data_IF_982595777948
#
_entry.id   IF_982595777948
#
_cell.length_a   1.000
_cell.length_b   1.000
_cell.length_c   1.000
_cell.angle_alpha   90.00
_cell.angle_beta   90.00
_cell.angle_gamma   90.00
#
_symmetry.space_group_name_H-M   'P 1'
#
loop_
_entity.id
_entity.type
_entity.pdbx_description
1 polymer ?
#
# COMPACT_ATOMS: atom_id res chain seq x y z
N UNK A 1 -1.38 -7.09 -12.45
CA UNK A 1 -2.88 -7.54 -11.59
C UNK A 1 -4.15 -6.87 -11.91
N UNK A 2 -4.32 -5.18 -12.93
CA UNK A 2 -5.41 -5.27 -13.28
C UNK A 2 -5.86 -5.83 -14.60
N UNK A 3 -4.86 -5.96 -15.22
CA UNK A 3 -5.51 -7.35 -16.43
C UNK A 3 -6.45 -8.63 -16.35
N UNK A 4 -5.31 -9.29 -15.47
CA UNK A 4 -5.71 -10.60 -14.64
C UNK A 4 -6.57 -10.60 -13.80
N UNK A 5 -6.64 -9.11 -13.28
CA UNK A 5 -8.30 -9.42 -12.37
C UNK A 5 -9.77 -8.77 -13.23
N UNK A 6 -9.25 -8.61 -14.32
CA UNK A 6 -10.57 -8.16 -15.40
C UNK A 6 -11.21 -6.79 -15.38
N UNK A 7 -9.86 -5.92 -15.37
CA UNK A 7 -10.40 -4.46 -14.54
C UNK A 7 -10.01 -3.72 -16.32
N UNK A 8 -9.25 -4.59 -16.91
CA UNK A 8 -8.78 -4.11 -18.31
C UNK A 8 -8.61 -5.10 -19.26
N UNK A 9 -9.17 -4.70 -20.66
CA UNK A 9 -8.70 -5.78 -21.66
C UNK A 9 -7.02 -6.03 -22.29
N UNK A 10 -6.89 -6.75 -22.84
CA UNK A 10 -5.25 -6.67 -23.76
C UNK A 10 -5.10 -5.69 -23.94
N UNK A 11 -5.79 -5.20 -24.85
CA UNK A 11 -5.70 -3.72 -25.31
C UNK A 11 -5.13 -2.48 -24.16
N UNK A 12 -5.46 -2.39 -23.76
CA UNK A 12 -5.74 -0.89 -22.61
C UNK A 12 -4.13 -2.13 -21.70
N UNK A 13 -3.97 -3.18 -21.57
CA UNK A 13 -2.82 -3.53 -21.12
C UNK A 13 -1.54 -3.28 -21.73
N UNK A 14 -1.74 -3.26 -22.81
CA UNK A 14 -0.39 -2.66 -23.80
C UNK A 14 -0.62 -1.33 -23.53
N UNK A 15 -1.72 -0.44 -23.38
CA UNK A 15 -1.31 1.24 -23.21
C UNK A 15 -0.75 1.23 -21.94
N UNK A 16 -1.25 0.60 -21.09
CA UNK A 16 -0.70 1.19 -19.43
C UNK A 16 1.22 0.60 -19.23
N UNK A 17 1.17 -1.00 -19.97
CA UNK A 17 2.64 -1.63 -19.84
C UNK A 17 3.52 -0.04 -20.62
N UNK A 18 2.83 0.31 -22.25
CA UNK A 18 3.92 1.47 -22.42
C UNK A 18 4.11 2.71 -21.51
N UNK A 19 2.92 3.06 -20.92
CA UNK A 19 2.75 4.20 -19.94
C UNK A 19 3.81 3.79 -18.78
N UNK A 20 3.95 2.31 -18.07
CA UNK A 20 4.93 2.31 -17.42
C UNK A 20 6.62 2.08 -17.71
N UNK A 21 6.60 1.79 -19.15
CA UNK A 21 7.98 2.09 -19.13
C UNK A 21 8.91 2.95 -19.29
N UNK A 22 7.73 4.22 -19.73
CA UNK A 22 8.66 5.31 -19.58
C UNK A 22 8.74 5.66 -18.46
N UNK A 23 7.83 5.35 -17.28
CA UNK A 23 7.87 5.92 -15.98
C UNK A 23 9.46 4.89 -15.23
N UNK A 24 9.84 3.82 -15.82
CA UNK A 24 10.73 3.18 -15.15
C UNK A 24 12.01 3.66 -16.04
N UNK A 25 12.20 4.01 -17.17
CA UNK A 25 13.34 4.64 -18.22
C UNK A 25 13.77 5.86 -16.77
N UNK A 26 12.60 6.80 -16.73
CA UNK A 26 12.88 7.99 -16.45
C UNK A 26 13.41 7.82 -14.92
N UNK A 27 12.97 6.86 -14.19
CA UNK A 27 13.32 6.56 -12.85
C UNK A 27 15.52 5.84 -13.09
N UNK A 28 15.48 5.12 -14.23
CA UNK A 28 16.58 4.87 -14.38
C UNK A 28 17.62 5.76 -14.55
N UNK A 29 17.30 6.59 -15.30
CA UNK A 29 17.83 8.33 -15.45
C UNK A 29 18.10 9.04 -14.50
N UNK A 30 17.62 8.33 -13.45
CA UNK A 30 17.46 9.47 -12.49
C UNK A 30 16.74 10.85 -12.07
N UNK A 31 15.98 10.82 -13.25
CA UNK A 31 15.08 11.96 -13.66
C UNK A 31 13.72 11.65 -12.52
N UNK A 32 13.77 11.87 -11.78
CA UNK A 32 13.26 11.68 -10.39
C UNK A 32 11.87 12.61 -10.39
N UNK A 33 11.66 13.52 -10.95
CA UNK A 33 10.23 14.61 -10.89
C UNK A 33 9.59 13.70 -11.76
N UNK A 34 9.74 13.92 -13.35
CA UNK A 34 9.77 13.58 -14.55
C UNK A 34 8.77 11.68 -14.31
N UNK A 35 9.82 11.03 -13.48
CA UNK A 35 9.63 9.62 -12.95
C UNK A 35 8.18 9.61 -12.47
N UNK A 36 7.85 10.75 -11.36
CA UNK A 36 6.97 10.41 -10.66
C UNK A 36 5.37 11.31 -11.26
N UNK A 37 5.20 11.86 -12.03
CA UNK A 37 4.93 12.43 -12.92
C UNK A 37 4.23 11.48 -13.90
N UNK A 38 5.38 10.62 -14.49
CA UNK A 38 4.93 9.93 -15.46
C UNK A 38 4.02 8.40 -14.72
N UNK A 39 4.42 8.03 -13.51
CA UNK A 39 4.05 6.97 -12.30
C UNK A 39 2.40 7.51 -12.10
N UNK A 40 2.29 8.66 -11.96
CA UNK A 40 1.11 9.52 -12.06
C UNK A 40 0.22 9.30 -13.12
N UNK A 41 0.57 9.32 -14.31
CA UNK A 41 0.31 9.09 -15.54
C UNK A 41 -0.54 7.74 -15.88
N UNK A 42 0.42 7.19 -15.55
CA UNK A 42 -0.12 5.76 -15.34
C UNK A 42 -1.36 5.29 -14.24
N UNK A 43 -1.47 6.02 -12.89
CA UNK A 43 -2.57 5.62 -12.47
C UNK A 43 -3.67 6.45 -12.79
N UNK A 44 -3.73 7.29 -13.69
CA UNK A 44 -4.89 8.38 -13.88
C UNK A 44 -5.48 7.64 -15.36
N UNK A 45 -4.40 7.31 -16.27
CA UNK A 45 -5.09 5.84 -17.48
C UNK A 45 -5.62 4.85 -16.89
N UNK A 46 -5.40 4.14 -15.91
CA UNK A 46 -6.01 3.16 -15.04
C UNK A 46 -7.21 3.89 -14.66
N UNK A 47 -7.17 4.91 -14.17
CA UNK A 47 -8.86 5.35 -13.65
C UNK A 47 -9.63 5.36 -14.76
N UNK A 48 -8.89 5.86 -15.75
CA UNK A 48 -9.79 6.17 -16.68
C UNK A 48 -10.16 5.46 -17.72
N UNK A 49 -9.26 4.10 -17.53
CA UNK A 49 -9.99 3.34 -18.67
C UNK A 49 -11.51 2.01 -17.48
N UNK A 50 -10.51 2.18 -16.42
CA UNK A 50 -11.61 1.33 -15.25
C UNK A 50 -13.06 1.69 -14.60
N UNK A 51 -12.79 3.87 -15.07
CA UNK A 51 -14.02 3.97 -14.10
C UNK A 51 -14.27 4.03 -12.30
N UNK A 52 -13.06 3.11 -12.05
CA UNK A 52 -13.28 3.13 -10.96
C UNK A 52 -13.10 4.58 -9.66
N UNK A 53 -14.08 4.44 -8.26
CA UNK A 53 -14.14 5.79 -7.65
C UNK A 53 -13.23 5.86 -7.22
N UNK A 54 -12.31 5.28 -6.70
CA UNK A 54 -10.88 5.20 -6.26
C UNK A 54 -10.06 4.04 -6.17
N UNK A 55 -8.71 4.62 -6.64
CA UNK A 55 -7.62 3.57 -7.06
C UNK A 55 -7.23 2.61 -5.45
N UNK A 56 -7.68 3.16 -4.21
CA UNK A 56 -7.69 2.52 -3.01
C UNK A 56 -8.10 1.51 -3.01
N UNK A 57 -9.26 1.17 -3.18
CA UNK A 57 -9.87 -0.02 -3.62
C UNK A 57 -11.03 -0.26 -4.32
N UNK A 58 -11.08 -0.86 -5.42
CA UNK A 58 -11.36 -1.63 -6.48
C UNK A 58 -13.24 -1.93 -6.06
N UNK A 59 -13.12 -2.56 -5.09
CA UNK A 59 -14.86 -2.82 -4.79
C UNK A 59 -15.56 -1.71 -4.17
N UNK A 60 -14.92 -0.26 -3.82
CA UNK A 60 -15.59 1.20 -3.51
C UNK A 60 -16.29 1.55 -4.76
N UNK A 61 -17.94 1.75 -4.42
CA UNK A 61 -18.71 2.91 -5.55
C UNK A 61 -18.36 4.12 -4.97
N UNK A 62 -17.77 4.94 -4.27
CA UNK A 62 -17.88 6.33 -3.79
C UNK A 62 -16.67 6.20 -2.95
N UNK A 63 -15.33 7.19 -3.45
CA UNK A 63 -14.24 7.57 -2.93
C UNK A 63 -14.91 7.30 -0.79
N UNK A 64 -13.38 6.95 -0.22
CA UNK A 64 -13.51 7.28 1.30
C UNK A 64 -13.88 8.57 1.77
N UNK A 65 -15.28 8.51 2.62
CA UNK A 65 -15.46 9.95 3.47
C UNK A 65 -14.38 10.48 4.25
N UNK A 66 -12.68 10.29 3.87
CA UNK A 66 -11.99 10.91 4.76
C UNK A 66 -12.43 12.90 5.25
N UNK A 67 -13.26 13.25 4.66
CA UNK A 67 -13.50 14.86 4.78
C UNK A 67 -14.58 14.83 5.95
N UNK A 68 -15.03 13.80 6.36
CA UNK A 68 -15.24 14.12 7.67
C UNK A 68 -14.47 14.32 8.78
N UNK A 69 -13.38 13.86 8.80
CA UNK A 69 -12.33 13.84 9.63
C UNK A 69 -11.84 15.20 9.41
N UNK A 70 -11.40 15.71 8.55
CA UNK A 70 -11.04 16.75 8.26
C UNK A 70 -12.13 17.92 8.65
N UNK A 71 -13.43 17.75 8.57
CA UNK A 71 -14.43 18.41 9.45
C UNK A 71 -14.06 18.62 10.84
N UNK A 72 -14.00 16.97 11.47
CA UNK A 72 -14.40 17.12 13.04
C UNK A 72 -13.22 17.81 13.45
N UNK A 73 -11.82 17.49 12.77
CA UNK A 73 -10.74 18.12 13.29
C UNK A 73 -10.42 19.48 13.00
N UNK A 74 -11.38 20.20 12.65
CA UNK A 74 -11.63 21.94 12.12
C UNK A 74 -12.34 22.33 13.33
N UNK A 75 -13.01 21.82 13.66
CA UNK A 75 -13.80 22.48 14.77
C UNK A 75 -13.30 22.65 16.01
N UNK A 76 -13.34 23.98 16.37
CA UNK A 76 -13.05 25.03 17.55
C UNK A 76 -12.99 24.32 18.73
N UNK A 77 -14.35 23.08 19.13
CA UNK A 77 -14.34 22.53 20.32
C UNK A 77 -13.48 21.25 20.70
N UNK A 78 -13.40 20.49 19.38
CA UNK A 78 -12.15 19.60 18.88
C UNK A 78 -10.67 19.98 19.29
N UNK A 79 -10.44 21.09 18.82
CA UNK A 79 -9.22 21.95 18.64
C UNK A 79 -8.75 22.07 20.25
N UNK A 80 -10.05 22.83 20.96
CA UNK A 80 -9.69 23.37 22.41
C UNK A 80 -9.72 21.86 23.00
N UNK A 81 -10.16 20.69 23.14
CA UNK A 81 -10.23 19.44 23.82
C UNK A 81 -8.71 18.84 23.43
N UNK A 82 -7.89 18.93 21.73
CA UNK A 82 -7.01 18.45 21.47
C UNK A 82 -5.83 19.09 22.25
N UNK A 83 -6.15 20.65 22.80
CA UNK A 83 -4.75 21.42 23.32
C UNK A 83 -4.20 21.95 21.62
N UNK A 84 -4.78 22.06 20.56
CA UNK A 84 -3.97 22.59 19.61
C UNK A 84 -4.69 23.97 19.19
N UNK A 85 -3.60 25.02 18.46
CA UNK A 85 -3.36 26.68 18.50
C UNK A 85 -5.33 26.07 17.24
N UNK A 86 -6.08 27.53 17.82
CA UNK A 86 -7.32 27.46 17.27
C UNK A 86 -7.23 28.23 15.61
N UNK A 87 -5.81 28.91 15.40
CA UNK A 87 -5.52 29.09 14.00
C UNK A 87 -5.18 28.35 12.79
N UNK A 88 -4.52 27.23 13.72
CA UNK A 88 -4.40 26.06 12.45
C UNK A 88 -5.54 25.20 11.70
N UNK A 89 -5.48 25.26 10.47
CA UNK A 89 -6.54 24.60 9.64
C UNK A 89 -5.61 23.00 8.68
N UNK A 90 -6.75 22.38 9.96
CA UNK A 90 -6.14 20.98 9.21
C UNK A 90 -6.55 20.63 7.88
N UNK A 91 -5.82 19.96 7.66
CA UNK A 91 -5.93 19.48 5.75
C UNK A 91 -5.16 18.03 5.81
N UNK A 92 -5.89 17.40 5.56
CA UNK A 92 -5.71 15.77 5.37
C UNK A 92 -3.98 15.45 4.58
N UNK A 93 -3.81 16.11 3.97
CA UNK A 93 -2.67 16.11 2.32
C UNK A 93 -2.29 17.24 2.35
N UNK A 94 -0.62 17.87 3.23
CA UNK A 94 -0.12 19.08 2.27
C UNK A 94 0.38 19.24 1.19
N UNK A 95 -0.35 19.74 0.18
CA UNK A 95 0.68 20.36 -1.19
C UNK A 95 1.96 20.85 -1.73
N UNK A 96 2.72 21.31 -0.52
CA UNK A 96 3.20 22.20 -0.40
C UNK A 96 4.97 21.08 0.15
N UNK A 97 4.17 20.29 0.93
CA UNK A 97 4.75 18.98 1.17
C UNK A 97 5.24 17.74 0.19
N UNK A 98 4.25 17.58 -0.44
CA UNK A 98 4.29 16.82 -1.50
C UNK A 98 4.97 17.24 -2.75
N UNK A 99 5.05 18.81 -2.68
CA UNK A 99 5.59 19.28 -4.15
C UNK A 99 6.96 19.21 -3.73
N UNK A 100 7.69 19.54 -2.57
CA UNK A 100 8.85 19.42 -2.29
C UNK A 100 9.86 17.82 -2.19
N UNK A 101 8.87 16.80 -1.95
CA UNK A 101 9.17 15.47 -1.71
C UNK A 101 8.68 14.70 -3.36
N UNK A 102 8.36 15.59 -4.06
CA UNK A 102 7.61 14.96 -5.21
C UNK A 102 8.41 13.99 -6.16
N UNK A 103 9.76 14.04 -6.02
CA UNK A 103 10.78 13.52 -7.00
C UNK A 103 11.10 12.26 -5.88
N UNK A 104 10.73 12.47 -4.81
CA UNK A 104 11.45 11.23 -3.63
C UNK A 104 10.58 10.24 -3.95
N UNK A 105 9.33 10.19 -4.31
CA UNK A 105 8.37 8.98 -4.72
C UNK A 105 8.97 8.06 -5.67
N UNK A 106 9.66 8.34 -6.48
CA UNK A 106 10.44 6.89 -7.61
C UNK A 106 11.72 6.38 -6.99
N UNK A 107 12.39 7.25 -5.72
CA UNK A 107 13.69 6.69 -5.64
C UNK A 107 13.52 5.52 -4.62
N UNK A 108 14.01 4.29 -4.93
CA UNK A 108 14.09 2.99 -4.17
C UNK A 108 14.36 2.93 -2.73
N UNK A 109 13.66 3.24 -1.99
CA UNK A 109 14.14 2.38 -0.56
C UNK A 109 14.14 0.87 -0.09
N UNK A 110 14.57 0.12 -1.06
CA UNK A 110 14.10 -1.19 -1.05
C UNK A 110 15.50 -1.61 0.34
N UNK A 111 16.35 -1.23 -0.37
CA UNK A 111 18.18 -1.49 0.44
C UNK A 111 17.55 -0.90 2.11
N UNK A 112 16.68 0.00 2.50
CA UNK A 112 16.77 0.27 3.73
C UNK A 112 15.78 -1.08 4.62
N UNK A 113 15.00 -1.83 3.74
CA UNK A 113 14.53 -2.80 3.96
C UNK A 113 15.14 -3.96 4.25
N UNK A 114 16.00 -4.50 3.48
CA UNK A 114 17.53 -5.46 3.54
C UNK A 114 18.14 -5.10 4.72
N UNK A 115 18.38 -3.75 4.97
CA UNK A 115 18.72 -3.39 5.98
C UNK A 115 18.29 -3.84 7.18
N UNK A 116 17.04 -3.52 7.39
CA UNK A 116 16.04 -3.87 8.49
C UNK A 116 15.63 -4.83 8.94
N UNK A 117 15.68 -5.79 7.67
CA UNK A 117 15.80 -7.42 8.47
C UNK A 117 16.90 -7.99 9.22
N UNK A 118 18.12 -7.77 8.66
CA UNK A 118 18.95 -7.88 9.37
C UNK A 118 19.19 -7.55 10.91
N UNK A 119 18.49 -6.88 11.11
CA UNK A 119 18.26 -5.97 12.57
C UNK A 119 16.81 -5.92 13.49
N UNK A 120 16.18 -6.29 12.50
CA UNK A 120 15.15 -6.32 13.41
C UNK A 120 13.60 -7.05 12.61
N UNK A 121 12.40 -7.40 12.94
CA UNK A 121 11.61 -7.88 12.52
C UNK A 121 10.50 -6.68 11.38
N UNK A 122 10.02 -7.40 10.41
CA UNK A 122 9.45 -6.53 9.10
C UNK A 122 8.04 -7.19 8.69
N UNK A 123 6.77 -6.51 8.74
CA UNK A 123 5.57 -7.01 8.34
C UNK A 123 5.51 -5.61 7.89
N UNK A 124 5.05 -6.37 6.40
CA UNK A 124 4.41 -5.85 4.95
C UNK A 124 3.04 -6.74 5.02
N UNK A 125 1.96 -5.72 4.80
CA UNK A 125 0.80 -6.03 4.59
C UNK A 125 0.00 -5.43 3.40
N UNK A 126 -0.69 -6.06 2.59
CA UNK A 126 -1.45 -5.00 1.92
C UNK A 126 -2.72 -5.75 2.18
N UNK A 127 -3.96 -5.01 1.51
CA UNK A 127 -5.19 -5.21 1.32
C UNK A 127 -5.17 -5.69 -0.14
N UNK A 128 -5.88 -7.03 -0.30
CA UNK A 128 -6.66 -7.34 -1.55
C UNK A 128 -6.76 -6.65 -2.55
N UNK A 129 -7.93 -5.26 -2.31
CA UNK A 129 -8.29 -4.80 -3.33
C UNK A 129 -7.80 -3.18 -3.67
N UNK A 130 -6.33 -3.19 -3.09
CA UNK A 130 -5.86 -1.76 -3.80
C UNK A 130 -5.39 -1.76 -4.84
N UNK A 131 -5.71 -0.89 -5.50
CA UNK A 131 -4.82 -0.92 -6.90
C UNK A 131 -3.50 -0.44 -7.43
N UNK A 132 -2.91 0.84 -6.46
CA UNK A 132 -2.34 1.23 -6.27
C UNK A 132 -0.58 0.41 -5.75
N UNK A 133 -0.84 0.11 -4.50
CA UNK A 133 0.24 -0.45 -3.75
C UNK A 133 -0.14 -1.93 -3.73
N UNK A 134 -0.17 -2.86 -4.44
CA UNK A 134 -0.90 -4.13 -4.93
C UNK A 134 -0.08 -5.03 -4.29
N UNK A 135 -0.57 -6.88 -3.63
CA UNK A 135 0.10 -7.68 -3.26
C UNK A 135 1.02 -8.00 -4.50
N UNK A 136 -0.05 -8.15 -5.31
CA UNK A 136 1.21 -8.83 -6.58
C UNK A 136 2.73 -7.63 -6.71
N UNK A 137 2.78 -6.49 -6.67
CA UNK A 137 3.78 -5.06 -6.94
C UNK A 137 4.71 -5.11 -5.73
N UNK A 138 4.20 -5.74 -4.92
CA UNK A 138 5.27 -5.86 -3.27
C UNK A 138 5.90 -7.29 -3.39
N UNK A 139 5.01 -8.36 -3.62
CA UNK A 139 6.13 -9.70 -3.73
C UNK A 139 6.90 -9.78 -5.30
N UNK A 140 6.93 -8.71 -6.12
CA UNK A 140 7.52 -8.88 -7.30
C UNK A 140 8.65 -7.72 -7.18
N UNK A 141 8.51 -6.90 -5.96
CA UNK A 141 10.77 -6.46 -5.65
C UNK A 141 10.76 -7.00 -4.33
N UNK A 142 9.86 -7.77 -3.60
CA UNK A 142 10.32 -8.42 -2.25
C UNK A 142 11.44 -9.66 -2.89
N UNK A 143 10.68 -10.17 -4.00
CA UNK A 143 12.15 -11.86 -4.58
C UNK A 143 12.87 -10.50 -4.91
N UNK A 144 13.43 -9.47 -5.07
CA UNK A 144 14.50 -8.70 -5.52
C UNK A 144 15.63 -8.39 -4.96
N UNK A 145 15.25 -8.60 -3.35
CA UNK A 145 15.68 -8.02 -2.36
C UNK A 145 17.06 -8.78 -1.82
N UNK A 146 17.97 -8.51 -1.45
CA UNK A 146 19.41 -9.16 -1.13
C UNK A 146 19.39 -9.13 0.15
N UNK A 147 18.45 -10.25 0.91
CA UNK A 147 18.37 -10.57 1.98
C UNK A 147 19.16 -11.81 2.38
N UNK A 148 19.52 -12.75 3.38
CA UNK A 148 19.78 -14.07 3.69
C UNK A 148 18.52 -14.77 3.61
N UNK A 149 17.64 -14.71 4.36
CA UNK A 149 16.48 -15.47 4.04
C UNK A 149 15.72 -15.26 3.05
N UNK A 150 15.95 -14.84 1.81
CA UNK A 150 15.17 -14.48 0.99
C UNK A 150 14.91 -15.79 -0.03
N UNK A 151 15.44 -16.93 0.09
CA UNK A 151 15.08 -17.81 -0.43
C UNK A 151 14.26 -18.62 -0.05
N UNK A 152 14.36 -18.93 1.30
CA UNK A 152 13.74 -19.84 2.64
C UNK A 152 11.65 -19.21 2.27
N UNK A 153 12.31 -17.60 2.56
CA UNK A 153 10.90 -16.73 2.50
C UNK A 153 9.99 -17.42 0.87
N UNK A 154 10.52 -16.85 -0.26
CA UNK A 154 10.01 -17.26 -1.72
C UNK A 154 9.80 -19.04 -1.56
N UNK A 155 10.14 -19.60 -0.94
CA UNK A 155 9.71 -21.42 -0.57
C UNK A 155 8.98 -21.17 0.44
N UNK A 156 8.73 -20.62 1.77
CA UNK A 156 7.69 -20.92 3.12
C UNK A 156 6.32 -20.69 2.17
N UNK A 157 5.79 -21.45 2.55
CA UNK A 157 4.14 -21.88 2.64
C UNK A 157 3.60 -20.32 2.75
N UNK A 158 1.96 -20.35 2.14
CA UNK A 158 1.75 -18.94 2.42
C UNK A 158 0.46 -19.49 3.71
N UNK A 159 0.37 -19.11 5.22
CA UNK A 159 -0.58 -20.37 5.60
C UNK A 159 -1.94 -19.38 5.53
N UNK A 160 -3.34 -19.56 6.19
CA UNK A 160 -4.61 -19.70 5.68
C UNK A 160 -4.07 -18.97 7.00
N UNK A 161 -4.63 -17.10 7.45
CA UNK A 161 -4.87 -16.70 8.18
C UNK A 161 -6.74 -16.37 8.77
N UNK A 162 -6.75 -16.63 9.59
CA UNK A 162 -8.67 -16.88 10.30
C UNK A 162 -8.67 -15.65 11.66
N UNK A 163 -8.93 -14.71 11.77
CA UNK A 163 -9.69 -14.30 12.47
C UNK A 163 -11.26 -14.68 13.27
N UNK A 164 -11.48 -14.90 14.74
CA UNK A 164 -13.07 -15.46 14.87
C UNK A 164 -13.65 -16.48 14.12
N UNK A 165 -12.60 -17.53 13.31
CA UNK A 165 -13.30 -18.40 12.85
C UNK A 165 -13.44 -18.37 11.74
N UNK A 166 -13.56 -17.12 11.06
CA UNK A 166 -13.61 -16.42 9.72
C UNK A 166 -12.39 -16.04 9.08
N UNK A 167 -12.21 -16.43 7.15
CA UNK A 167 -10.76 -15.95 6.79
C UNK A 167 -10.76 -14.59 6.77
N UNK A 168 -9.54 -14.12 6.95
CA UNK A 168 -9.00 -12.86 7.45
C UNK A 168 -8.26 -12.53 6.20
N UNK A 169 -7.38 -13.42 5.56
CA UNK A 169 -5.96 -13.44 4.55
C UNK A 169 -5.48 -14.77 4.79
N UNK A 170 -4.09 -14.32 4.45
CA UNK A 170 -2.92 -14.99 4.08
C UNK A 170 -1.84 -14.94 4.63
N UNK A 171 -0.80 -15.39 5.58
CA UNK A 171 0.56 -15.08 6.08
C UNK A 171 1.70 -15.71 5.47
N UNK A 172 2.28 -15.19 4.85
CA UNK A 172 3.66 -16.02 4.59
C UNK A 172 5.28 -15.74 5.07
N UNK A 173 5.33 -15.91 6.14
CA UNK A 173 6.65 -15.80 6.92
C UNK A 173 7.74 -16.54 6.43
N UNK A 174 8.95 -15.80 6.86
CA UNK A 174 9.96 -17.09 7.06
C UNK A 174 10.86 -15.63 7.96
N UNK A 175 11.82 -16.24 8.90
CA UNK A 175 12.66 -15.09 9.14
C UNK A 175 12.37 -13.93 10.19
N UNK A 176 13.02 -12.68 9.64
CA UNK A 176 12.45 -11.82 10.14
C UNK A 176 11.38 -10.85 9.30
N UNK A 177 11.20 -11.41 8.21
CA UNK A 177 9.96 -10.95 7.37
C UNK A 177 8.80 -11.76 7.38
N UNK A 178 7.47 -10.75 7.55
CA UNK A 178 5.89 -11.33 7.38
C UNK A 178 5.50 -10.55 6.57
N UNK A 179 4.59 -11.21 5.08
CA UNK A 179 4.09 -10.77 4.40
C UNK A 179 2.67 -11.28 4.66
N UNK A 180 1.40 -10.01 4.47
CA UNK A 180 0.00 -10.23 4.78
C UNK A 180 -0.70 -9.67 4.14
N UNK A 181 -1.33 -10.54 3.35
CA UNK A 181 -2.61 -10.44 2.57
C UNK A 181 -4.01 -10.48 2.97
N UNK A 182 -4.38 -9.12 3.52
CA UNK A 182 -5.86 -9.00 4.07
C UNK A 182 -6.89 -9.03 2.93
N UNK A 183 -7.66 -9.81 3.02
CA UNK A 183 -9.16 -10.05 2.53
C UNK A 183 -10.32 -9.11 2.55
N UNK A 184 -10.70 -8.43 1.91
CA UNK A 184 -11.59 -7.79 2.08
C UNK A 184 -11.29 -6.12 2.10
N UNK A 185 -9.93 -5.68 2.17
CA UNK A 185 -9.41 -4.41 2.78
C UNK A 185 -8.89 -3.95 1.54
N UNK A 186 -8.85 -3.13 0.85
CA UNK A 186 -7.97 -1.98 -0.18
C UNK A 186 -6.72 -1.33 0.70
N UNK A 187 -6.28 -0.09 0.29
CA UNK A 187 -5.45 0.59 0.20
C UNK A 187 -5.40 1.11 2.21
N UNK A 188 -6.24 1.38 2.65
CA UNK A 188 -6.48 1.56 4.17
C UNK A 188 -7.00 0.75 4.78
N UNK A 189 -6.24 -0.16 4.75
CA UNK A 189 -6.46 -1.94 5.59
C UNK A 189 -7.33 -1.62 6.94
N UNK A 190 -7.09 -0.73 7.93
CA UNK A 190 -7.76 -0.76 9.15
C UNK A 190 -9.20 -0.21 9.05
N UNK A 191 -9.18 0.87 7.63
CA UNK A 191 -10.69 1.43 7.61
C UNK A 191 -11.38 0.21 7.15
N UNK A 192 -11.22 -0.67 6.29
CA UNK A 192 -11.76 -1.51 5.56
C UNK A 192 -12.25 -2.72 6.50
N UNK A 193 -11.36 -3.44 7.36
CA UNK A 193 -10.80 -4.20 8.46
C UNK A 193 -10.62 -4.19 9.40
N UNK A 194 -11.07 -3.26 10.37
CA UNK A 194 -10.46 -3.02 11.51
C UNK A 194 -10.61 -4.01 12.32
N UNK A 195 -11.26 -5.06 12.96
CA UNK A 195 -10.77 -6.46 13.75
C UNK A 195 -9.49 -7.48 13.22
N UNK A 196 -10.04 -7.24 11.67
CA UNK A 196 -8.62 -8.12 11.22
C UNK A 196 -7.71 -7.02 11.61
N UNK A 197 -7.40 -6.41 10.93
CA UNK A 197 -6.12 -5.11 10.97
C UNK A 197 -5.56 -5.43 12.52
N UNK A 198 -6.68 -5.27 14.04
CA UNK A 198 -6.34 -5.32 15.11
C UNK A 198 -5.60 -6.83 15.56
N UNK A 199 -6.18 -7.88 14.99
CA UNK A 199 -5.67 -9.00 15.47
C UNK A 199 -4.39 -9.26 14.57
N UNK A 200 -4.12 -8.52 13.72
CA UNK A 200 -2.94 -8.73 12.91
C UNK A 200 -1.69 -7.96 13.36
N UNK A 201 -1.84 -6.52 14.17
CA UNK A 201 -0.96 -6.12 14.66
C UNK A 201 -0.85 -6.80 15.99
N UNK A 202 -1.63 -7.14 16.89
CA UNK A 202 -1.72 -7.62 18.01
C UNK A 202 -0.72 -8.87 18.11
N UNK A 203 -0.81 -10.07 17.36
CA UNK A 203 -0.44 -11.49 16.72
C UNK A 203 1.06 -11.13 16.18
N UNK A 204 1.50 -10.15 15.33
CA UNK A 204 2.36 -9.81 14.89
C UNK A 204 3.34 -9.60 15.69
N UNK A 205 3.08 -8.66 16.79
CA UNK A 205 3.91 -8.06 17.82
C UNK A 205 4.60 -9.00 19.21
N UNK A 206 3.08 -9.84 19.11
CA UNK A 206 3.00 -10.94 20.53
C UNK A 206 3.55 -12.08 20.00
N UNK A 207 3.89 -11.99 18.88
CA UNK A 207 4.05 -13.52 17.90
C UNK A 207 3.24 -15.22 18.50
N UNK A 208 2.29 -14.83 17.58
CA UNK A 208 0.94 -15.74 17.96
C UNK A 208 0.40 -16.85 16.46
N UNK A 209 0.03 -17.73 16.98
CA UNK A 209 -0.52 -18.52 15.72
C UNK A 209 0.40 -18.55 14.20
N UNK A 210 -0.64 -17.86 13.57
CA UNK A 210 0.35 -18.01 11.91
C UNK A 210 1.59 -16.90 11.96
N UNK A 211 1.46 -16.46 12.85
CA UNK A 211 2.55 -14.90 13.15
C UNK A 211 3.73 -15.43 13.71
N UNK A 212 3.61 -16.63 14.68
CA UNK A 212 5.13 -17.08 15.42
C UNK A 212 5.90 -17.75 14.53
#
# INVERSE_FOLDING_TARGET
>A
MAYFSSWINEKQKGELEEAQEKAIELAEMGSWSEAADARNEVFDLLRNMTGLATLFDSTKKVPYKTKLVTKLLQSMEVKQALGANESIVFDDCNKVVKAVLHGDVMKSVKHMVEFLLKESKVLLYQGHFDMKETAVSTEAWVKTMKWEGIERFLMAERKVWKVIGELAGYVQKWGSLSHVVVLGAGHLVPADQALNSQAMIEDWVLERGVFA
#
